data_IF_790176157382
#
_entry.id   IF_790176157382
#
_cell.length_a   1.000
_cell.length_b   1.000
_cell.length_c   1.000
_cell.angle_alpha   90.00
_cell.angle_beta   90.00
_cell.angle_gamma   90.00
#
_symmetry.space_group_name_H-M   'P 1'
#
loop_
_entity.id
_entity.type
_entity.pdbx_description
1 polymer ?
#
# COMPACT_ATOMS: atom_id res chain seq x y z
N UNK A 1 -0.52 -15.77 6.90
CA UNK A 1 -1.37 -16.04 5.67
C UNK A 1 -1.51 -15.95 4.47
N UNK A 2 -2.04 -16.21 3.55
CA UNK A 2 -2.32 -15.74 2.06
C UNK A 2 -3.29 -15.46 1.50
N UNK A 3 -3.77 -14.99 0.97
CA UNK A 3 -5.22 -14.46 0.29
C UNK A 3 -4.72 -14.15 -1.15
N UNK A 4 -5.87 -14.27 -1.82
CA UNK A 4 -5.80 -14.32 -3.70
C UNK A 4 -7.11 -13.20 -3.42
N UNK A 5 -7.75 -12.72 -4.43
CA UNK A 5 -8.85 -12.18 -5.07
C UNK A 5 -8.39 -11.02 -6.41
N UNK A 6 -9.51 -11.33 -7.39
CA UNK A 6 -9.26 -11.10 -8.44
C UNK A 6 -9.86 -9.71 -8.74
N UNK A 7 -10.03 -8.92 -7.72
CA UNK A 7 -10.13 -7.73 -7.75
C UNK A 7 -9.63 -6.62 -8.46
N UNK A 8 -9.60 -6.75 -9.25
CA UNK A 8 -8.57 -5.67 -10.14
C UNK A 8 -9.10 -4.28 -10.18
N UNK A 9 -10.49 -3.73 -9.74
CA UNK A 9 -11.04 -2.64 -9.30
C UNK A 9 -11.80 -2.70 -8.14
N UNK A 10 -11.30 -2.14 -6.57
CA UNK A 10 -11.82 -1.89 -5.50
C UNK A 10 -10.94 -2.81 -4.41
N UNK A 11 -9.18 -2.59 -4.71
CA UNK A 11 -8.74 -3.56 -3.81
C UNK A 11 -8.68 -2.53 -2.64
N UNK A 12 -9.13 -1.40 -1.88
CA UNK A 12 -9.91 -0.96 -0.85
C UNK A 12 -10.66 -2.42 0.13
N UNK A 13 -11.56 -2.61 -1.07
CA UNK A 13 -12.39 -3.81 0.02
C UNK A 13 -12.23 -4.95 0.53
N UNK A 14 -10.52 -5.47 -0.36
CA UNK A 14 -10.28 -6.49 0.01
C UNK A 14 -9.35 -6.44 1.26
N UNK A 15 -8.51 -5.12 1.24
CA UNK A 15 -7.76 -4.46 2.30
C UNK A 15 -8.81 -4.40 3.62
N UNK A 16 -9.71 -3.92 3.57
CA UNK A 16 -11.00 -3.01 4.49
C UNK A 16 -11.33 -5.32 5.16
N UNK A 17 -11.69 -5.98 4.42
CA UNK A 17 -12.50 -6.86 4.99
C UNK A 17 -11.00 -7.86 5.55
N UNK A 18 -9.95 -7.99 5.24
CA UNK A 18 -9.19 -8.55 5.83
C UNK A 18 -8.44 -7.80 7.18
N UNK A 19 -8.69 -6.67 7.11
CA UNK A 19 -8.29 -5.73 8.53
C UNK A 19 -9.47 -6.09 9.64
N UNK A 20 -10.67 -6.58 9.25
CA UNK A 20 -11.94 -6.98 9.58
C UNK A 20 -11.59 -8.70 10.21
N UNK A 21 -11.52 -9.42 9.49
CA UNK A 21 -11.06 -10.95 9.98
C UNK A 21 -10.13 -10.89 10.55
N UNK A 22 -9.16 -10.52 10.71
CA UNK A 22 -7.77 -10.29 11.50
C UNK A 22 -7.94 -9.16 13.12
N UNK A 23 -9.11 -8.64 12.90
CA UNK A 23 -9.27 -7.82 14.16
C UNK A 23 -7.84 -6.43 14.45
N UNK A 24 -7.43 -6.20 13.31
CA UNK A 24 -5.99 -5.24 12.94
C UNK A 24 -6.96 -4.07 12.46
N UNK A 25 -6.50 -2.91 13.14
CA UNK A 25 -6.01 -1.88 13.03
C UNK A 25 -5.37 -1.05 12.09
N UNK A 26 -6.11 -0.09 10.68
CA UNK A 26 -5.87 0.07 10.47
C UNK A 26 -4.43 1.14 10.33
N UNK A 27 -3.92 1.27 11.18
CA UNK A 27 -2.70 2.38 11.57
C UNK A 27 -1.89 1.17 11.78
N UNK A 28 -2.01 -0.12 11.98
CA UNK A 28 -1.31 -1.43 12.25
C UNK A 28 -0.91 -2.01 10.97
N UNK A 29 -0.80 -1.26 10.10
CA UNK A 29 -0.90 -2.24 8.63
C UNK A 29 -0.29 -1.36 7.14
N UNK A 30 0.68 -1.47 6.88
CA UNK A 30 1.00 -0.59 5.55
C UNK A 30 0.72 -1.62 4.18
N UNK A 31 0.80 -0.50 3.57
CA UNK A 31 0.80 -1.50 2.04
C UNK A 31 1.83 -0.83 0.70
N UNK A 32 2.09 -1.77 0.95
CA UNK A 32 2.97 -1.87 -0.39
C UNK A 32 2.91 -2.34 -1.75
N UNK A 33 3.38 -1.15 -2.89
CA UNK A 33 2.86 -1.67 -4.01
C UNK A 33 3.30 -0.72 -5.18
N UNK A 34 3.73 -0.52 -6.28
CA UNK A 34 3.62 -0.12 -7.06
C UNK A 34 3.18 0.46 -8.11
N UNK A 35 1.95 0.09 -8.32
CA UNK A 35 0.54 0.74 -9.06
C UNK A 35 0.45 1.81 -8.41
N UNK A 36 -0.28 2.97 -8.62
CA UNK A 36 -1.12 3.80 -8.59
C UNK A 36 -2.33 3.83 -7.89
N UNK A 37 -2.98 2.46 -8.17
CA UNK A 37 -3.88 2.00 -7.78
C UNK A 37 -3.69 1.10 -6.33
N UNK A 38 -2.53 0.83 -5.99
CA UNK A 38 -2.06 0.80 -4.48
C UNK A 38 -2.25 1.92 -4.00
N UNK A 39 -1.94 3.06 -4.04
CA UNK A 39 -1.57 3.94 -3.44
C UNK A 39 -3.34 4.78 -2.97
N UNK A 40 -4.62 4.32 -4.05
CA UNK A 40 -5.66 5.22 -4.08
C UNK A 40 -6.43 3.95 -2.95
N UNK A 41 -6.33 3.03 -3.15
CA UNK A 41 -7.10 1.53 -2.30
C UNK A 41 -6.48 1.64 -0.84
N UNK A 42 -5.16 1.55 -0.79
CA UNK A 42 -4.30 1.93 0.56
C UNK A 42 -5.14 3.09 1.35
N UNK A 43 -5.64 4.26 0.45
CA UNK A 43 -5.93 5.35 1.12
C UNK A 43 -7.55 5.10 1.42
N UNK A 44 -8.04 5.01 0.48
CA UNK A 44 -9.60 4.81 0.87
C UNK A 44 -9.90 3.60 2.26
N UNK A 45 -9.00 2.81 2.30
CA UNK A 45 -9.19 1.63 3.34
C UNK A 45 -8.37 2.51 4.48
N UNK A 46 -7.96 3.80 4.59
CA UNK A 46 -6.87 4.03 5.56
C UNK A 46 -5.91 3.59 6.33
N UNK A 47 -4.94 3.18 5.17
CA UNK A 47 -4.29 2.26 5.84
C UNK A 47 -3.17 3.07 5.00
N UNK A 48 -1.68 3.19 6.00
CA UNK A 48 -0.04 3.85 5.37
C UNK A 48 -0.27 2.98 3.98
N UNK A 49 0.21 3.77 2.78
CA UNK A 49 0.95 3.67 1.29
C UNK A 49 2.26 4.06 1.08
N UNK A 50 2.80 2.67 1.58
CA UNK A 50 4.11 2.57 0.45
C UNK A 50 4.55 2.26 -0.73
N UNK A 51 4.65 3.62 -1.93
CA UNK A 51 4.88 3.27 -2.94
C UNK A 51 6.19 2.86 -3.01
N UNK A 52 6.64 2.04 -4.19
CA UNK A 52 8.26 1.48 -4.68
C UNK A 52 8.09 1.61 -5.91
N UNK A 53 9.17 1.94 -6.84
CA UNK A 53 9.44 2.70 -7.87
C UNK A 53 10.24 1.29 -9.16
N UNK A 54 10.62 0.24 -8.12
CA UNK A 54 11.44 -0.76 -8.66
C UNK A 54 10.26 -1.56 -9.67
N UNK A 55 8.96 -1.18 -9.74
CA UNK A 55 7.90 -2.14 -10.62
C UNK A 55 7.40 -1.33 -11.51
N UNK A 56 6.49 -1.64 -11.49
CA UNK A 56 5.27 -0.92 -13.07
C UNK A 56 5.66 0.34 -13.65
N UNK A 57 5.44 1.54 -12.34
CA UNK A 57 4.68 3.11 -12.71
C UNK A 57 6.35 3.42 -12.72
N UNK A 58 6.30 4.81 -13.14
CA UNK A 58 7.47 5.80 -13.20
C UNK A 58 7.25 6.52 -11.27
N UNK A 59 8.36 7.18 -10.87
CA UNK A 59 8.47 7.74 -9.72
C UNK A 59 7.36 8.68 -9.70
N UNK A 60 7.18 9.60 -10.90
CA UNK A 60 6.60 10.77 -11.10
C UNK A 60 5.24 10.06 -10.50
N UNK A 61 4.61 9.31 -11.72
CA UNK A 61 3.16 8.92 -11.78
C UNK A 61 2.71 8.47 -10.12
N UNK A 62 3.84 7.58 -9.45
CA UNK A 62 3.41 7.40 -8.43
C UNK A 62 3.17 8.88 -6.88
N UNK A 63 4.36 10.01 -7.75
CA UNK A 63 4.22 10.42 -6.58
C UNK A 63 3.38 12.06 -6.80
N UNK A 64 2.65 11.33 -7.61
CA UNK A 64 1.27 12.19 -7.98
C UNK A 64 0.00 11.92 -6.90
N UNK A 65 0.18 10.95 -6.52
CA UNK A 65 -0.91 10.22 -5.95
C UNK A 65 -0.87 10.40 -4.85
N UNK A 66 0.28 10.77 -4.03
CA UNK A 66 0.65 11.56 -2.59
C UNK A 66 1.05 10.43 -2.10
N UNK A 67 1.78 8.88 -1.85
CA UNK A 67 1.66 8.14 -0.93
C UNK A 67 2.27 8.05 0.41
N UNK A 68 2.07 7.70 1.51
CA UNK A 68 2.79 8.30 2.65
C UNK A 68 4.26 8.09 2.84
N UNK A 69 4.99 6.64 1.92
CA UNK A 69 6.03 6.73 1.28
C UNK A 69 6.55 6.75 -0.19
N UNK A 70 7.82 7.27 -0.67
CA UNK A 70 8.08 6.59 -2.36
C UNK A 70 9.49 6.48 -1.50
N UNK A 71 9.80 5.00 -2.11
CA UNK A 71 11.21 4.48 -1.95
C UNK A 71 11.47 4.14 -3.83
N UNK A 72 12.84 3.80 -3.65
CA UNK A 72 13.74 3.77 -4.46
C UNK A 72 13.98 2.19 -4.65
N UNK A 73 14.66 1.70 -3.64
CA UNK A 73 15.44 0.32 -2.86
C UNK A 73 14.53 -0.16 -1.92
N UNK A 74 14.75 -1.65 -2.18
CA UNK A 74 13.59 -2.57 -1.12
C UNK A 74 14.35 -2.06 0.54
N UNK A 75 15.33 -2.32 0.27
CA UNK A 75 16.17 -1.67 1.45
C UNK A 75 15.98 -0.57 2.88
N UNK A 76 15.28 0.44 1.78
CA UNK A 76 14.43 1.39 2.07
C UNK A 76 13.32 1.21 2.75
N UNK A 77 12.45 0.35 3.05
CA UNK A 77 11.26 -0.16 3.62
C UNK A 77 11.80 -0.49 4.89
N UNK A 78 12.80 -0.70 5.21
CA UNK A 78 13.19 -0.99 6.90
C UNK A 78 13.00 0.45 7.57
N UNK A 79 13.91 1.40 7.48
CA UNK A 79 13.77 2.57 7.48
C UNK A 79 12.55 3.78 7.43
N UNK A 80 11.55 3.23 6.63
CA UNK A 80 10.39 4.08 6.27
C UNK A 80 9.22 3.48 7.09
N UNK A 81 9.17 2.26 7.39
CA UNK A 81 8.12 1.17 8.17
C UNK A 81 8.84 1.91 9.60
N UNK A 82 9.86 1.86 10.23
CA UNK A 82 10.21 2.46 11.59
C UNK A 82 9.98 3.52 11.96
N UNK A 83 9.33 4.59 10.88
CA UNK A 83 9.16 5.89 11.25
C UNK A 83 7.50 5.81 11.54
N UNK A 84 7.32 5.14 11.25
CA UNK A 84 5.63 4.65 10.96
C UNK A 84 5.23 4.56 12.56
#
# INVERSE_FOLDING_TARGET
FITSGTTLFGKHRAIKKYLKSENIQPEEMVYVGDETRDINAAKKAKVKAIAVTWGFNSREALSEYQPDALVEQPQELIEVINKF
#
